data_IF_349801484010
#
_entry.id   IF_349801484010
#
_cell.length_a   1.000
_cell.length_b   1.000
_cell.length_c   1.000
_cell.angle_alpha   90.00
_cell.angle_beta   90.00
_cell.angle_gamma   90.00
#
_symmetry.space_group_name_H-M   'P 1'
#
loop_
_entity.id
_entity.type
_entity.pdbx_description
1 polymer ?
#
# COMPACT_ATOMS: atom_id res chain seq x y z
N UNK A 1 -9.53 1.41 5.31
CA UNK A 1 -10.35 2.18 4.19
C UNK A 1 -10.03 2.47 2.81
N UNK A 2 -11.02 1.96 1.53
CA UNK A 2 -10.83 1.46 0.54
C UNK A 2 -10.95 3.41 -0.18
N UNK A 3 -9.54 3.43 -0.69
CA UNK A 3 -9.64 4.97 -1.34
C UNK A 3 -9.55 4.60 -3.06
N UNK A 4 -10.35 5.44 -3.64
CA UNK A 4 -10.12 5.93 -5.06
C UNK A 4 -9.59 7.22 -5.97
N UNK A 5 -8.92 7.39 -6.59
CA UNK A 5 -7.88 8.30 -6.87
C UNK A 5 -9.09 8.55 -7.94
N UNK A 6 -8.92 9.85 -8.32
CA UNK A 6 -9.85 10.70 -9.58
C UNK A 6 -9.56 10.41 -10.64
N UNK A 7 -8.41 9.70 -11.19
CA UNK A 7 -8.27 9.23 -12.63
C UNK A 7 -9.27 7.91 -12.28
N UNK A 8 -8.84 7.29 -11.01
CA UNK A 8 -9.69 5.30 -11.33
C UNK A 8 -11.34 5.85 -11.42
N UNK A 9 -11.85 6.94 -10.65
CA UNK A 9 -13.31 7.07 -10.32
C UNK A 9 -13.71 7.44 -12.30
N UNK A 10 -12.85 8.75 -12.77
CA UNK A 10 -13.72 8.76 -14.19
C UNK A 10 -13.09 7.72 -15.21
N UNK A 11 -12.50 6.86 -15.15
CA UNK A 11 -12.22 5.75 -15.57
C UNK A 11 -13.31 4.76 -15.41
N UNK A 12 -13.75 4.41 -14.50
CA UNK A 12 -14.67 3.47 -14.31
C UNK A 12 -16.16 4.35 -14.33
N UNK A 13 -16.49 5.44 -13.94
CA UNK A 13 -17.59 5.76 -15.17
C UNK A 13 -17.75 6.11 -16.21
N UNK A 14 -16.42 6.31 -16.85
CA UNK A 14 -16.58 5.63 -18.36
C UNK A 14 -16.91 4.82 -19.18
N UNK A 15 -16.53 3.71 -17.96
CA UNK A 15 -16.86 2.21 -18.56
C UNK A 15 -18.16 1.57 -18.00
N UNK A 16 -18.64 2.16 -17.23
CA UNK A 16 -20.19 2.24 -17.04
C UNK A 16 -20.82 2.56 -17.86
N UNK A 17 -20.77 4.28 -18.34
CA UNK A 17 -21.79 4.87 -19.63
C UNK A 17 -21.64 3.64 -20.85
N UNK A 18 -19.88 3.28 -21.18
CA UNK A 18 -19.67 2.54 -22.28
C UNK A 18 -20.46 0.83 -22.40
N UNK A 19 -20.66 1.01 -21.38
CA UNK A 19 -21.79 -0.81 -20.93
C UNK A 19 -23.05 -0.42 -21.04
N UNK A 20 -23.79 -1.50 -21.94
CA UNK A 20 -25.14 -1.31 -22.21
C UNK A 20 -25.86 -1.79 -21.08
N UNK A 21 -25.60 -1.88 -19.92
CA UNK A 21 -26.04 -3.04 -18.75
C UNK A 21 -26.26 -1.53 -17.67
N UNK A 22 -27.01 -2.04 -16.70
CA UNK A 22 -27.53 -1.10 -15.37
C UNK A 22 -26.34 -1.73 -14.62
N UNK A 23 -25.05 -0.76 -14.86
CA UNK A 23 -23.93 -0.87 -13.76
C UNK A 23 -24.12 -0.58 -12.42
N UNK A 24 -23.95 -0.82 -11.34
CA UNK A 24 -24.05 -0.08 -10.33
C UNK A 24 -23.07 -0.14 -9.52
N UNK A 25 -22.06 -0.03 -10.10
CA UNK A 25 -20.80 -0.01 -9.75
C UNK A 25 -19.45 -1.09 -10.01
N UNK A 26 -18.13 -1.49 -9.18
CA UNK A 26 -17.40 -2.26 -9.83
C UNK A 26 -17.24 -3.41 -8.03
N UNK A 27 -16.98 -4.96 -8.42
CA UNK A 27 -16.49 -5.62 -7.45
C UNK A 27 -15.05 -5.88 -7.87
N UNK A 28 -14.88 -6.23 -5.91
CA UNK A 28 -13.02 -6.67 -6.03
C UNK A 28 -12.88 -7.46 -5.75
N UNK A 29 -12.56 -8.74 -6.07
CA UNK A 29 -12.19 -9.91 -6.31
C UNK A 29 -10.52 -10.01 -5.69
N UNK A 30 -10.25 -11.24 -5.03
CA UNK A 30 -8.72 -11.50 -4.79
C UNK A 30 -8.31 -12.47 -4.83
N UNK A 31 -7.03 -12.86 -5.59
CA UNK A 31 -6.53 -14.41 -5.84
C UNK A 31 -5.02 -14.45 -4.79
N UNK A 32 -5.10 -15.33 -3.88
CA UNK A 32 -3.73 -15.44 -3.03
C UNK A 32 -2.82 -15.95 -3.95
N UNK A 33 -1.81 -15.05 -4.17
CA UNK A 33 -0.21 -15.70 -4.72
C UNK A 33 0.44 -16.42 -3.65
N UNK A 34 0.59 -16.07 -2.77
CA UNK A 34 1.40 -16.26 -1.40
C UNK A 34 0.98 -15.81 -0.33
N UNK A 35 1.36 -15.92 1.44
CA UNK A 35 0.82 -15.70 2.23
C UNK A 35 1.01 -14.27 2.17
N UNK A 36 1.65 -13.79 1.71
CA UNK A 36 1.82 -11.82 1.92
C UNK A 36 1.26 -11.04 0.40
N UNK A 37 1.20 -11.94 -0.64
CA UNK A 37 0.60 -11.05 -2.01
C UNK A 37 -0.51 -11.70 -2.45
N UNK A 38 -1.91 -10.83 -3.25
CA UNK A 38 -2.82 -11.54 -3.73
C UNK A 38 -2.89 -10.23 -5.36
N UNK A 39 -3.08 -11.48 -6.29
CA UNK A 39 -3.90 -10.84 -7.25
C UNK A 39 -5.31 -10.24 -7.40
N UNK A 40 -5.35 -8.97 -8.02
CA UNK A 40 -6.93 -8.60 -7.39
C UNK A 40 -7.31 -8.35 -8.93
N UNK A 41 -8.69 -8.88 -8.57
CA UNK A 41 -9.21 -8.66 -9.81
C UNK A 41 -10.42 -7.46 -9.81
N UNK A 42 -10.70 -6.84 -10.64
CA UNK A 42 -11.57 -5.22 -10.98
C UNK A 42 -12.56 -6.22 -11.73
N UNK A 43 -14.19 -6.30 -11.46
CA UNK A 43 -15.24 -6.42 -12.54
C UNK A 43 -16.21 -5.26 -12.09
N UNK A 44 -16.89 -4.73 -13.36
CA UNK A 44 -18.46 -3.59 -13.63
C UNK A 44 -19.42 -4.87 -12.96
N UNK A 45 -20.32 -4.53 -11.95
CA UNK A 45 -21.50 -5.03 -11.76
C UNK A 45 -22.67 -4.52 -11.57
N UNK A 46 -23.73 -5.32 -12.74
CA UNK A 46 -24.86 -4.84 -13.04
C UNK A 46 -25.79 -4.77 -11.70
N UNK A 47 -27.13 -4.38 -11.94
CA UNK A 47 -27.92 -4.73 -10.14
C UNK A 47 -28.48 -6.12 -9.92
N UNK A 48 -28.68 -6.77 -11.16
CA UNK A 48 -28.98 -7.94 -10.73
C UNK A 48 -28.05 -9.20 -10.74
N UNK A 49 -26.98 -8.67 -10.42
CA UNK A 49 -25.52 -9.55 -10.52
C UNK A 49 -24.99 -9.02 -8.79
N UNK A 50 -25.28 -8.08 -7.98
CA UNK A 50 -24.81 -8.06 -7.05
C UNK A 50 -25.17 -9.16 -6.07
N UNK A 51 -23.82 -9.96 -5.68
CA UNK A 51 -24.13 -11.18 -5.00
C UNK A 51 -24.64 -10.32 -3.44
N UNK A 52 -25.58 -11.36 -2.91
CA UNK A 52 -25.84 -11.34 -1.15
C UNK A 52 -25.17 -11.10 -0.45
N UNK A 53 -24.28 -11.76 -0.20
CA UNK A 53 -22.69 -12.07 0.77
C UNK A 53 -21.64 -10.78 0.33
N UNK A 54 -21.84 -9.87 -0.64
CA UNK A 54 -20.98 -9.39 -0.99
C UNK A 54 -21.03 -8.03 0.25
N UNK A 55 -20.41 -7.61 0.89
CA UNK A 55 -19.38 -6.22 1.19
C UNK A 55 -20.12 -5.33 0.38
N UNK A 56 -21.17 -3.86 0.74
CA UNK A 56 -20.85 -2.83 -0.22
C UNK A 56 -20.09 -1.79 0.93
N UNK A 57 -19.35 -1.31 0.02
CA UNK A 57 -18.79 0.16 0.32
C UNK A 57 -19.08 1.31 -0.73
N UNK A 58 -20.18 2.20 0.10
CA UNK A 58 -20.68 3.14 -1.21
C UNK A 58 -19.70 4.24 -0.98
N UNK A 59 -20.10 4.94 -2.60
CA UNK A 59 -19.31 6.03 -2.96
C UNK A 59 -20.26 6.70 -3.43
N UNK A 60 -20.30 8.08 -3.70
CA UNK A 60 -21.10 9.19 -4.63
C UNK A 60 -21.63 8.73 -5.56
N UNK A 61 -20.67 8.31 -6.48
CA UNK A 61 -21.06 7.81 -7.92
C UNK A 61 -21.48 6.76 -8.25
N UNK A 62 -21.01 5.60 -7.62
CA UNK A 62 -21.27 4.16 -7.67
C UNK A 62 -20.71 3.56 -6.46
N UNK A 63 -21.04 1.82 -6.57
CA UNK A 63 -20.91 1.64 -5.18
C UNK A 63 -19.53 0.52 -5.83
N UNK A 64 -18.97 0.02 -4.36
CA UNK A 64 -17.59 -0.90 -4.38
C UNK A 64 -18.22 -2.12 -3.54
N UNK A 65 -18.23 -3.24 -4.04
CA UNK A 65 -18.88 -4.56 -4.15
C UNK A 65 -17.78 -5.43 -3.44
N UNK A 66 -17.40 -6.29 -2.28
CA UNK A 66 -16.50 -7.05 -2.00
C UNK A 66 -16.95 -7.90 -1.73
N UNK A 67 -16.15 -9.11 -2.45
CA UNK A 67 -16.62 -10.35 -1.78
C UNK A 67 -15.93 -10.67 -0.48
N UNK A 68 -16.45 -12.05 0.18
CA UNK A 68 -16.05 -12.47 1.22
C UNK A 68 -14.79 -12.57 1.65
N UNK A 69 -14.31 -13.05 0.52
CA UNK A 69 -12.61 -14.38 0.31
C UNK A 69 -11.50 -12.35 0.34
N UNK A 70 -12.07 -12.00 -0.50
CA UNK A 70 -11.43 -10.52 -0.25
C UNK A 70 -11.29 -9.30 0.90
N UNK A 71 -11.83 -9.71 1.73
CA UNK A 71 -12.70 -8.70 2.76
C UNK A 71 -11.17 -8.68 3.39
N UNK A 72 -10.33 -9.75 3.86
CA UNK A 72 -8.80 -9.32 4.63
C UNK A 72 -7.97 -8.81 3.61
N UNK A 73 -7.75 -8.53 2.16
CA UNK A 73 -7.13 -8.33 1.58
C UNK A 73 -7.21 -6.65 0.91
N UNK A 74 -8.37 -5.79 0.72
CA UNK A 74 -8.81 -4.85 0.28
C UNK A 74 -9.20 -3.51 1.61
N UNK A 75 -8.49 -3.94 2.71
CA UNK A 75 -8.07 -3.03 3.76
C UNK A 75 -6.70 -2.27 3.63
N UNK A 76 -7.32 -0.88 3.63
CA UNK A 76 -6.31 0.11 3.23
C UNK A 76 -5.94 0.20 2.01
N UNK A 77 -6.21 -0.20 0.92
CA UNK A 77 -5.69 -0.26 -0.63
C UNK A 77 -6.22 1.23 -1.24
N UNK A 78 -5.84 1.71 -2.22
CA UNK A 78 -5.94 2.77 -2.81
C UNK A 78 -5.66 2.03 -4.51
N UNK A 79 -7.02 2.53 -5.01
CA UNK A 79 -7.48 2.34 -6.43
C UNK A 79 -7.33 3.05 -7.30
N UNK A 80 -5.55 2.82 -8.29
CA UNK A 80 -5.22 4.36 -9.44
C UNK A 80 -5.89 3.78 -10.97
N UNK A 81 -5.86 4.62 -11.49
CA UNK A 81 -5.42 4.31 -13.13
C UNK A 81 -4.20 5.22 -13.68
N UNK A 82 -3.63 4.36 -14.51
CA UNK A 82 -2.63 4.86 -14.76
C UNK A 82 -2.73 5.04 -16.47
N UNK A 83 -2.43 5.99 -17.18
CA UNK A 83 -2.20 5.45 -18.48
C UNK A 83 -0.95 5.53 -18.90
N UNK A 84 -0.15 5.11 -19.28
CA UNK A 84 1.65 4.98 -20.04
C UNK A 84 1.69 4.70 -21.53
N UNK A 85 3.36 5.13 -21.78
CA UNK A 85 3.06 4.95 -23.23
C UNK A 85 3.29 3.18 -23.68
N UNK A 86 3.10 2.09 -22.73
CA UNK A 86 3.03 1.27 -22.73
C UNK A 86 2.08 0.49 -22.34
N UNK A 87 1.11 1.30 -22.15
CA UNK A 87 -0.54 0.74 -21.82
C UNK A 87 -0.90 1.17 -20.88
N UNK A 88 -2.44 1.06 -20.38
CA UNK A 88 -3.17 1.56 -19.68
C UNK A 88 -3.72 0.53 -18.48
N UNK A 89 -4.06 1.01 -17.67
CA UNK A 89 -4.94 -0.16 -16.60
C UNK A 89 -5.02 0.06 -15.13
N UNK A 90 -5.83 -0.03 -14.60
CA UNK A 90 -5.51 0.05 -12.89
C UNK A 90 -4.91 -0.72 -12.64
N UNK A 91 -4.39 0.28 -11.42
CA UNK A 91 -3.55 0.01 -9.91
C UNK A 91 -4.07 -0.01 -9.11
N UNK A 92 -3.79 -1.25 -8.28
CA UNK A 92 -4.09 -1.34 -6.92
C UNK A 92 -3.41 -1.39 -5.49
N UNK A 93 -2.74 -0.45 -4.96
CA UNK A 93 -1.76 -0.43 -3.42
C UNK A 93 -2.44 -0.41 -2.46
N UNK A 94 -2.10 -1.46 -1.85
CA UNK A 94 -2.12 -1.52 -0.56
C UNK A 94 -1.57 -0.85 0.09
N UNK A 95 -1.94 0.35 0.70
CA UNK A 95 -1.53 1.64 1.10
C UNK A 95 -1.34 1.41 2.80
N UNK A 96 -1.91 0.36 3.15
CA UNK A 96 -1.38 -0.15 4.32
C UNK A 96 -0.51 -1.09 5.15
N UNK A 97 -0.06 -1.91 3.92
CA UNK A 97 0.88 -2.43 3.82
C UNK A 97 1.86 -3.13 2.56
N UNK A 98 2.42 -2.19 1.75
CA UNK A 98 3.13 -2.11 1.11
C UNK A 98 3.39 -0.38 0.44
N UNK A 99 4.51 -0.30 1.23
CA UNK A 99 5.48 1.09 0.55
C UNK A 99 5.39 0.53 -0.74
N UNK A 100 5.06 1.46 -1.83
CA UNK A 100 5.52 1.13 -3.29
C UNK A 100 5.36 2.46 -3.92
N UNK A 101 5.04 3.86 -3.24
CA UNK A 101 4.50 4.96 -4.05
C UNK A 101 5.37 6.10 -3.07
N UNK A 102 6.63 6.50 -3.71
CA UNK A 102 6.92 7.29 -3.32
C UNK A 102 6.35 8.78 -2.98
N UNK A 103 6.10 9.58 -1.95
CA UNK A 103 5.49 10.52 -1.35
C UNK A 103 5.02 11.48 -2.49
N UNK A 104 4.03 11.65 -3.23
CA UNK A 104 3.77 13.07 -3.95
C UNK A 104 5.29 13.92 -3.79
N UNK A 105 5.24 14.63 -2.65
CA UNK A 105 6.04 16.13 -2.24
C UNK A 105 7.62 15.37 -2.34
N UNK A 106 7.97 14.29 -2.72
CA UNK A 106 9.06 13.87 -2.92
C UNK A 106 9.25 13.59 -4.29
N UNK A 107 7.89 13.37 -5.08
CA UNK A 107 8.57 12.77 -6.79
C UNK A 107 9.58 13.57 -7.52
N UNK A 108 10.24 14.76 -7.57
CA UNK A 108 11.57 15.68 -7.45
C UNK A 108 12.77 15.13 -7.10
N UNK A 109 12.30 14.46 -6.32
CA UNK A 109 13.81 14.00 -5.13
C UNK A 109 14.66 13.14 -5.96
N UNK A 110 15.82 12.79 -6.15
CA UNK A 110 16.25 12.05 -6.54
C UNK A 110 17.15 10.90 -5.55
N UNK A 111 17.00 11.54 -4.35
CA UNK A 111 17.56 11.09 -2.87
C UNK A 111 16.63 10.15 -2.49
N UNK A 112 15.70 10.88 -2.70
CA UNK A 112 14.55 9.89 -2.34
C UNK A 112 13.48 9.06 -3.55
N UNK A 113 14.02 9.22 -4.55
CA UNK A 113 13.34 8.34 -5.60
C UNK A 113 14.64 6.97 -5.27
N UNK A 114 15.57 6.90 -5.53
CA UNK A 114 16.41 5.95 -4.60
C UNK A 114 15.92 5.18 -3.41
N UNK A 115 16.25 5.62 -2.47
CA UNK A 115 15.55 5.10 -1.19
C UNK A 115 14.72 4.34 -1.08
N UNK A 116 13.34 5.07 -2.17
CA UNK A 116 12.21 4.22 -2.15
C UNK A 116 12.48 3.12 -2.89
N UNK A 117 13.24 3.10 -4.60
CA UNK A 117 14.24 2.11 -4.69
C UNK A 117 14.53 0.67 -4.28
N UNK A 118 15.10 0.97 -3.38
CA UNK A 118 16.21 0.01 -2.85
C UNK A 118 14.95 -0.46 -1.39
N UNK A 119 13.67 0.11 -1.10
CA UNK A 119 12.80 0.16 0.00
C UNK A 119 12.25 -1.28 -0.51
N UNK A 120 11.96 -0.78 -2.01
CA UNK A 120 10.91 -1.92 -2.44
C UNK A 120 11.50 -3.30 -2.77
N UNK A 121 12.85 -2.81 -3.20
CA UNK A 121 13.79 -3.94 -4.21
C UNK A 121 14.36 -4.88 -2.89
N UNK A 122 14.60 -4.01 -2.27
CA UNK A 122 15.19 -4.80 -1.23
C UNK A 122 15.04 -5.02 0.42
N UNK A 123 14.73 -4.00 0.85
CA UNK A 123 14.17 -4.10 2.05
C UNK A 123 12.84 -4.53 2.40
N UNK A 124 11.60 -4.34 1.76
CA UNK A 124 10.37 -4.79 2.07
C UNK A 124 10.23 -6.45 1.48
N UNK A 125 10.64 -6.62 0.92
CA UNK A 125 10.84 -8.21 0.62
C UNK A 125 12.06 -8.95 1.52
N UNK A 126 12.98 -8.44 1.98
CA UNK A 126 13.55 -9.10 3.60
C UNK A 126 12.75 -9.42 4.29
N UNK A 127 12.17 -8.06 4.92
CA UNK A 127 11.09 -7.98 6.10
C UNK A 127 9.79 -8.68 6.23
N UNK A 128 9.68 -8.74 4.89
CA UNK A 128 8.37 -9.41 4.67
C UNK A 128 8.18 -10.37 4.97
N UNK A 129 9.48 -11.50 5.07
CA UNK A 129 9.27 -12.80 5.58
C UNK A 129 8.91 -13.07 7.10
N UNK A 130 9.07 -11.92 7.91
CA UNK A 130 8.92 -11.66 9.68
C UNK A 130 7.48 -11.25 9.39
N UNK A 131 6.64 -10.86 8.57
CA UNK A 131 5.47 -10.16 8.67
C UNK A 131 5.72 -8.32 9.02
N UNK A 132 6.95 -7.95 8.73
CA UNK A 132 7.53 -6.61 8.40
C UNK A 132 7.19 -5.88 7.46
N UNK A 133 6.93 -4.58 7.15
CA UNK A 133 6.89 -3.15 6.59
C UNK A 133 7.80 -2.49 6.75
N UNK A 134 8.01 -1.52 5.84
CA UNK A 134 8.75 0.04 5.93
C UNK A 134 8.31 0.54 4.88
N UNK A 135 8.20 1.79 5.04
CA UNK A 135 7.56 3.30 3.73
C UNK A 135 8.26 4.59 4.49
N UNK A 136 8.64 5.11 3.23
CA UNK A 136 8.89 6.52 3.22
C UNK A 136 7.72 7.53 3.33
N UNK A 137 8.19 7.95 4.30
CA UNK A 137 7.31 9.43 4.98
C UNK A 137 7.73 10.39 4.20
N UNK A 138 8.93 10.93 4.46
CA UNK A 138 9.42 11.86 4.17
C UNK A 138 10.81 12.41 4.07
N UNK A 139 11.77 13.04 3.26
CA UNK A 139 12.81 13.68 3.54
C UNK A 139 13.19 15.27 3.75
N UNK A 140 14.12 15.50 4.89
CA UNK A 140 14.54 17.04 4.57
C UNK A 140 15.66 16.88 5.23
N UNK A 141 16.76 17.40 4.34
CA UNK A 141 17.33 18.01 4.57
C UNK A 141 18.67 16.82 4.55
N UNK A 142 18.66 16.14 4.27
CA UNK A 142 19.08 14.16 4.00
C UNK A 142 18.42 13.55 5.01
N UNK A 143 17.75 13.57 5.89
CA UNK A 143 16.86 13.77 7.32
C UNK A 143 15.84 12.65 6.77
N UNK A 144 16.12 11.36 6.76
CA UNK A 144 15.07 10.15 6.54
C UNK A 144 13.87 9.90 7.19
N UNK A 145 12.43 10.40 7.28
CA UNK A 145 11.28 9.61 8.13
C UNK A 145 10.79 8.74 7.61
N UNK A 146 10.95 7.36 7.88
CA UNK A 146 10.40 6.60 7.94
C UNK A 146 8.92 5.52 8.96
N UNK A 147 8.64 4.86 8.14
CA UNK A 147 7.30 4.40 9.06
C UNK A 147 7.46 2.96 8.92
N UNK A 148 7.83 2.43 9.84
CA UNK A 148 7.86 0.92 10.33
C UNK A 148 6.56 0.42 11.02
N UNK A 149 6.43 -1.15 10.16
CA UNK A 149 4.68 -1.88 10.60
C UNK A 149 5.06 -2.99 10.60
N UNK A 150 4.75 -4.13 11.27
CA UNK A 150 4.90 -5.76 11.31
C UNK A 150 6.03 -5.74 11.83
N UNK A 151 5.92 -7.62 11.82
CA UNK A 151 7.11 -7.78 12.34
C UNK A 151 6.88 -8.32 14.16
N UNK A 152 7.28 -9.55 14.67
CA UNK A 152 7.72 -9.75 15.83
C UNK A 152 6.57 -8.72 17.07
N UNK A 153 5.48 -8.63 17.09
CA UNK A 153 4.94 -7.94 18.14
C UNK A 153 4.92 -8.51 19.50
N UNK A 154 6.10 -7.26 20.37
CA UNK A 154 6.27 -7.85 21.54
C UNK A 154 7.43 -8.26 22.18
N UNK A 155 8.19 -8.35 21.15
CA UNK A 155 10.06 -8.50 21.42
C UNK A 155 11.16 -7.07 21.17
N UNK A 156 11.14 -6.51 22.14
CA UNK A 156 11.98 -5.36 22.01
C UNK A 156 13.63 -5.41 21.40
N UNK A 157 13.72 -6.80 21.40
CA UNK A 157 14.98 -6.94 20.46
C UNK A 157 14.98 -7.02 18.92
N UNK A 158 13.88 -7.29 18.76
CA UNK A 158 13.57 -7.73 17.08
C UNK A 158 13.53 -6.58 16.80
N UNK A 159 12.80 -5.67 17.26
CA UNK A 159 12.41 -4.16 16.38
C UNK A 159 14.02 -3.31 16.18
N UNK A 160 14.78 -3.42 17.32
CA UNK A 160 16.48 -2.73 17.39
C UNK A 160 17.26 -3.70 16.47
N UNK A 161 17.18 -4.70 16.25
CA UNK A 161 18.33 -5.70 15.01
C UNK A 161 17.28 -5.12 13.58
N UNK A 162 15.94 -5.50 13.63
CA UNK A 162 15.47 -4.66 12.13
C UNK A 162 15.72 -3.33 11.95
N UNK A 163 15.44 -2.26 12.68
CA UNK A 163 16.17 -1.15 12.57
C UNK A 163 17.13 -0.73 12.04
N UNK A 164 18.37 -1.32 12.72
CA UNK A 164 19.84 -1.58 12.77
C UNK A 164 19.94 -2.18 11.12
N UNK A 165 19.50 -3.15 10.65
CA UNK A 165 19.46 -3.74 9.53
C UNK A 165 19.23 -2.82 8.00
N UNK A 166 18.04 -2.38 8.39
CA UNK A 166 17.31 -0.79 7.36
C UNK A 166 18.12 -0.06 7.38
N UNK A 167 18.95 0.79 8.56
CA UNK A 167 19.97 1.89 8.82
C UNK A 167 21.05 1.37 7.45
N UNK A 168 21.72 0.13 8.25
CA UNK A 168 22.60 -0.50 7.34
C UNK A 168 22.93 -0.33 5.87
N UNK A 169 21.60 -0.83 5.38
CA UNK A 169 21.46 -0.79 3.59
C UNK A 169 21.27 0.25 3.45
N UNK A 170 20.60 1.15 3.87
CA UNK A 170 19.80 2.50 3.21
C UNK A 170 21.59 3.40 3.52
N UNK A 171 22.35 2.97 4.27
CA UNK A 171 23.62 3.56 4.31
C UNK A 171 25.06 3.22 3.25
N UNK A 172 24.59 2.01 3.40
CA UNK A 172 25.43 1.43 2.18
C UNK A 172 25.00 1.69 0.35
N UNK A 173 24.20 2.23 0.66
CA UNK A 173 23.71 2.48 -0.86
C UNK A 173 23.35 3.96 -1.18
N UNK A 174 22.74 4.77 0.23
CA UNK A 174 22.87 6.21 0.16
C UNK A 174 23.83 6.85 1.00
N UNK A 175 24.97 7.09 0.44
CA UNK A 175 26.38 7.56 1.91
C UNK A 175 26.49 8.78 1.99
N UNK A 176 25.60 9.56 1.54
CA UNK A 176 24.92 11.30 1.96
C UNK A 176 23.97 11.58 2.80
N UNK A 177 23.15 9.78 3.20
CA UNK A 177 22.12 9.91 4.12
C UNK A 177 22.26 10.81 5.94
N UNK A 178 21.50 10.98 5.69
CA UNK A 178 21.39 12.27 7.37
C UNK A 178 20.66 11.13 8.34
N UNK A 179 20.32 11.78 9.37
CA UNK A 179 19.40 11.10 10.20
C UNK A 179 18.62 9.82 9.90
N UNK A 180 18.55 9.03 10.62
CA UNK A 180 16.99 8.25 9.89
C UNK A 180 16.03 8.35 11.31
N UNK A 181 14.93 8.68 10.65
CA UNK A 181 13.89 8.88 12.08
C UNK A 181 12.76 7.85 11.71
N UNK A 182 11.84 6.78 12.85
CA UNK A 182 11.33 6.68 12.33
C UNK A 182 9.88 6.78 13.09
N UNK A 183 9.32 7.30 12.55
CA UNK A 183 7.18 8.13 12.54
C UNK A 183 6.65 7.22 13.07
N UNK A 184 6.50 5.81 13.31
CA UNK A 184 5.39 4.60 13.95
C UNK A 184 5.33 5.32 15.63
N UNK A 185 4.01 5.36 15.60
CA UNK A 185 3.54 5.43 17.36
C UNK A 185 3.61 4.77 17.96
N UNK A 186 5.18 4.10 18.70
CA UNK A 186 5.45 3.03 19.42
C UNK A 186 5.23 2.60 20.52
N UNK A 187 4.07 3.78 21.60
CA UNK A 187 3.44 3.97 22.82
C UNK A 187 2.73 3.41 23.28
N UNK A 188 2.16 3.11 22.38
CA UNK A 188 0.73 2.18 22.40
C UNK A 188 0.12 1.29 23.05
N UNK A 189 1.43 0.65 24.13
CA UNK A 189 1.34 -0.73 25.27
C UNK A 189 1.81 -1.74 24.33
N UNK A 190 2.74 -2.45 25.01
CA UNK A 190 3.28 -3.29 26.07
C UNK A 190 4.98 -2.86 25.59
N UNK A 191 5.21 -1.69 26.50
CA UNK A 191 7.12 -1.80 26.74
C UNK A 191 7.25 -2.34 28.17
N UNK A 192 8.34 -3.30 28.67
CA UNK A 192 9.12 -3.21 29.55
C UNK A 192 10.23 -3.31 30.21
N UNK A 193 11.24 -2.93 28.75
CA UNK A 193 12.65 -2.96 29.24
C UNK A 193 13.02 -1.39 28.53
N UNK A 194 13.22 -0.62 29.48
CA UNK A 194 14.20 0.26 30.02
C UNK A 194 14.09 1.01 30.78
N UNK A 195 14.87 1.13 31.92
CA UNK A 195 15.05 1.98 33.21
C UNK A 195 16.31 2.62 33.40
#
# INVERSE_FOLDING_TARGET
MITITSNAKTKILQLMDETEENITGIRITTKPINMQQAEFGLALVAEDEIAPTDTTVNFEEFDVYVDPQSLPYVENIKIDYLETSMGSGFKIDKSGMNSSTLPEHLADNPMAERIQQIIDSHINPAIAMHGGWVALIDLKDNDLYLEMGGGCQGCGMAAATLRQGIETLLRQNVPDLGEIYDVTEHDLGLNPYYR
#
